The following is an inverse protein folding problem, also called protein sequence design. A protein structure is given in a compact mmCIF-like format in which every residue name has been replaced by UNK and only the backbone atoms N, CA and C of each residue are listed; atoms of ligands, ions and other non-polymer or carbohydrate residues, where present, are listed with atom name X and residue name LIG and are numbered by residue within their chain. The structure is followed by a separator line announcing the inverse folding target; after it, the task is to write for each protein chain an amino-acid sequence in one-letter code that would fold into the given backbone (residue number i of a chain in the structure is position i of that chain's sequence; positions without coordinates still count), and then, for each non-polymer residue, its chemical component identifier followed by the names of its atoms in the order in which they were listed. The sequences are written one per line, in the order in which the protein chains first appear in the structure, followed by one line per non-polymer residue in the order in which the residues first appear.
data_IF_600594202323
#
_entry.id   IF_600594202323
#
_cell.length_a   1.000
_cell.length_b   1.000
_cell.length_c   1.000
_cell.angle_alpha   90.00
_cell.angle_beta   90.00
_cell.angle_gamma   90.00
#
_symmetry.space_group_name_H-M   'P 1'
#
loop_
_entity.id
_entity.type
_entity.pdbx_description
1 polymer ?
#
# COMPACT_ATOMS: atom_id res chain seq x y z
N UNK A 1 16.25 -4.50 15.56
CA UNK A 1 15.42 -5.83 14.97
C UNK A 1 15.74 -6.12 13.62
N UNK A 2 16.34 -7.27 12.94
CA UNK A 2 16.69 -7.57 11.89
C UNK A 2 15.87 -6.57 10.28
N UNK A 3 17.18 -6.08 9.65
CA UNK A 3 16.29 -5.50 8.42
C UNK A 3 16.58 -6.38 7.02
N UNK A 4 15.18 -7.21 7.60
CA UNK A 4 14.89 -8.10 6.16
C UNK A 4 14.27 -6.99 5.52
N UNK A 5 14.70 -6.67 3.76
CA UNK A 5 14.20 -5.59 3.06
C UNK A 5 12.81 -6.10 2.59
N UNK A 6 12.49 -4.92 2.52
CA UNK A 6 11.06 -4.63 2.06
C UNK A 6 10.30 -5.83 1.47
N UNK A 7 11.18 -6.26 -0.16
CA UNK A 7 10.91 -7.29 -0.69
C UNK A 7 10.64 -8.85 -0.06
N UNK A 8 11.28 -8.72 0.53
CA UNK A 8 11.73 -10.27 1.20
C UNK A 8 10.49 -9.98 2.27
N UNK A 9 10.16 -8.56 3.32
CA UNK A 9 8.88 -8.79 4.12
C UNK A 9 7.64 -9.01 2.86
N UNK A 10 7.70 -8.59 1.77
CA UNK A 10 6.32 -8.70 0.63
C UNK A 10 6.36 -9.84 0.53
N UNK A 11 7.36 -11.20 0.36
CA UNK A 11 7.35 -12.31 -0.30
C UNK A 11 6.51 -12.95 1.33
N UNK A 12 7.11 -12.90 2.34
CA UNK A 12 6.61 -13.59 3.60
C UNK A 12 5.41 -12.71 3.67
N UNK A 13 4.65 -12.01 3.53
CA UNK A 13 3.48 -11.37 3.25
C UNK A 13 2.64 -12.05 2.31
N UNK A 14 2.88 -12.55 1.07
CA UNK A 14 2.39 -13.34 -0.06
C UNK A 14 2.40 -14.56 0.47
N UNK A 15 3.09 -15.14 1.06
CA UNK A 15 3.31 -16.74 1.64
C UNK A 15 2.40 -16.91 2.75
N UNK A 16 2.21 -15.98 3.87
CA UNK A 16 1.81 -15.92 4.95
C UNK A 16 -0.08 -15.80 4.54
N UNK A 17 -0.22 -14.99 3.61
CA UNK A 17 -1.55 -14.59 3.33
C UNK A 17 -2.22 -15.78 2.54
N UNK A 18 -1.73 -16.63 1.30
CA UNK A 18 -1.93 -17.63 0.91
C UNK A 18 -2.53 -19.11 1.74
N UNK A 19 -1.34 -19.01 3.32
CA UNK A 19 -1.24 -20.24 4.29
C UNK A 19 -2.62 -19.48 5.19
N UNK A 20 -2.46 -18.66 5.36
CA UNK A 20 -4.00 -18.29 6.01
C UNK A 20 -4.88 -18.90 5.00
N UNK A 21 -5.12 -18.53 3.60
CA UNK A 21 -6.76 -18.55 3.37
C UNK A 21 -6.54 -20.00 2.89
N UNK A 22 -5.83 -20.92 2.63
CA UNK A 22 -6.33 -22.28 2.76
C UNK A 22 -6.22 -22.76 4.05
N UNK A 23 -6.01 -22.31 4.99
CA UNK A 23 -7.01 -22.82 6.30
C UNK A 23 -8.05 -22.73 6.83
N UNK A 24 -8.66 -21.21 6.18
CA UNK A 24 -9.53 -20.44 6.21
C UNK A 24 -10.56 -21.40 5.77
N UNK A 25 -10.44 -22.25 4.19
CA UNK A 25 -10.83 -22.71 3.22
C UNK A 25 -11.26 -24.21 4.05
N UNK A 26 -10.44 -24.97 4.72
CA UNK A 26 -10.62 -25.92 5.47
C UNK A 26 -11.67 -25.83 6.50
N UNK A 27 -11.59 -24.71 7.61
CA UNK A 27 -12.50 -24.52 8.04
C UNK A 27 -14.01 -24.51 7.93
N UNK A 28 -13.62 -23.78 7.13
CA UNK A 28 -15.46 -22.89 6.07
C UNK A 28 -15.98 -24.42 5.63
N UNK A 29 -15.62 -25.04 5.53
CA UNK A 29 -16.12 -26.96 4.99
C UNK A 29 -16.21 -27.18 6.31
N UNK A 30 -16.08 -27.43 7.39
CA UNK A 30 -15.83 -28.08 8.69
C UNK A 30 -17.02 -27.12 10.01
N UNK A 31 -16.93 -26.05 9.49
CA UNK A 31 -17.84 -25.25 10.87
C UNK A 31 -18.35 -24.05 10.22
N UNK A 32 -19.52 -24.94 9.74
CA UNK A 32 -20.67 -24.01 10.04
C UNK A 32 -20.93 -22.37 10.39
N UNK A 33 -21.30 -22.46 11.62
CA UNK A 33 -21.46 -21.22 12.17
C UNK A 33 -20.33 -20.26 12.18
N UNK A 34 -19.15 -20.25 11.90
CA UNK A 34 -18.57 -19.15 11.24
C UNK A 34 -18.23 -18.71 9.72
N UNK A 35 -19.04 -19.54 8.93
CA UNK A 35 -18.99 -19.27 7.59
C UNK A 35 -18.75 -17.95 7.26
N UNK A 36 -19.70 -16.85 7.39
CA UNK A 36 -19.79 -15.80 7.07
C UNK A 36 -18.52 -14.95 8.04
N UNK A 37 -18.07 -15.44 8.95
CA UNK A 37 -16.82 -14.60 9.26
C UNK A 37 -15.35 -14.89 8.94
N UNK A 38 -15.69 -16.18 8.18
CA UNK A 38 -14.40 -17.03 7.46
C UNK A 38 -14.44 -16.03 5.85
N UNK A 39 -15.42 -15.79 5.40
CA UNK A 39 -15.78 -15.12 4.02
C UNK A 39 -15.20 -13.95 3.93
N UNK A 40 -15.03 -13.25 5.00
CA UNK A 40 -14.67 -11.51 5.29
C UNK A 40 -13.83 -11.43 5.43
N UNK A 41 -12.73 -12.42 6.48
CA UNK A 41 -11.57 -12.52 6.29
C UNK A 41 -10.90 -13.13 5.25
N UNK A 42 -11.19 -13.97 4.17
CA UNK A 42 -10.61 -14.57 2.93
C UNK A 42 -11.25 -13.12 2.08
N UNK A 43 -12.02 -12.45 2.10
CA UNK A 43 -12.11 -11.10 1.19
C UNK A 43 -11.11 -10.18 1.39
N UNK A 44 -10.41 -9.50 2.71
CA UNK A 44 -9.40 -8.85 3.30
C UNK A 44 -8.25 -9.80 3.08
N UNK A 45 -8.09 -10.48 3.00
CA UNK A 45 -6.62 -11.38 3.02
C UNK A 45 -6.42 -11.46 1.77
N UNK A 46 -7.63 -11.32 0.41
CA UNK A 46 -7.58 -11.29 -0.81
C UNK A 46 -7.09 -10.23 -1.37
N UNK A 47 -7.55 -9.49 -0.89
CA UNK A 47 -7.38 -7.45 -0.73
C UNK A 47 -5.97 -7.03 -0.36
N UNK A 48 -5.74 -8.00 0.78
CA UNK A 48 -3.77 -7.73 0.53
C UNK A 48 -2.42 -8.10 0.02
N UNK A 49 -3.11 -9.91 -0.39
CA UNK A 49 -2.74 -10.56 -1.41
C UNK A 49 -2.35 -9.29 -2.38
N UNK A 50 -3.35 -8.98 -2.98
CA UNK A 50 -3.25 -8.10 -4.09
C UNK A 50 -2.49 -7.05 -4.64
N UNK A 51 -2.65 -5.99 -3.28
CA UNK A 51 -1.66 -4.88 -2.70
C UNK A 51 -0.24 -5.87 -2.77
N UNK A 52 -0.21 -6.67 -1.89
CA UNK A 52 1.06 -6.92 -1.91
C UNK A 52 1.56 -7.27 -3.06
N UNK A 53 1.02 -8.18 -4.11
CA UNK A 53 1.66 -8.29 -5.37
C UNK A 53 1.93 -6.91 -6.59
N UNK A 54 0.99 -5.93 -6.20
CA UNK A 54 1.00 -4.93 -7.30
C UNK A 54 2.21 -4.33 -6.57
N UNK A 55 2.92 -4.52 -5.06
CA UNK A 55 4.21 -3.73 -4.43
C UNK A 55 5.33 -4.51 -5.43
N UNK A 56 5.26 -5.76 -5.00
CA UNK A 56 6.45 -6.55 -5.90
C UNK A 56 6.64 -6.07 -7.28
N UNK A 57 5.07 -6.31 -8.13
CA UNK A 57 5.30 -5.83 -9.42
C UNK A 57 6.44 -4.16 -9.71
N UNK A 58 5.75 -3.83 -8.65
CA UNK A 58 6.21 -2.08 -8.59
C UNK A 58 8.45 -1.98 -8.08
N UNK A 59 8.33 -2.91 -7.21
CA UNK A 59 10.01 -3.05 -6.60
C UNK A 59 10.42 -4.00 -7.53
N UNK A 60 10.19 -4.55 -8.91
CA UNK A 60 10.85 -5.15 -9.80
C UNK A 60 10.79 -4.08 -10.94
N UNK A 61 10.26 -2.73 -10.82
CA UNK A 61 10.72 -1.56 -12.06
C UNK A 61 11.28 -0.74 -11.93
N UNK A 62 11.44 0.07 -12.34
CA UNK A 62 12.35 1.38 -12.97
C UNK A 62 12.66 2.47 -11.44
N UNK A 63 12.18 2.11 -10.53
CA UNK A 63 12.30 2.80 -9.51
C UNK A 63 12.11 2.01 -7.66
N UNK A 64 12.12 0.81 -8.07
CA UNK A 64 12.33 -0.12 -7.03
C UNK A 64 13.07 0.01 -5.78
N UNK A 65 14.62 0.50 -6.11
CA UNK A 65 15.40 0.49 -5.28
C UNK A 65 14.93 1.40 -4.50
N UNK A 66 14.17 2.91 -5.03
CA UNK A 66 13.74 4.05 -3.52
C UNK A 66 12.94 4.00 -3.45
N UNK A 67 11.98 2.74 -3.66
CA UNK A 67 10.73 2.57 -3.29
C UNK A 67 10.55 1.62 -2.09
N UNK A 68 12.30 0.49 -2.01
CA UNK A 68 12.85 -0.26 -1.05
C UNK A 68 12.83 0.80 -0.03
N UNK A 69 13.91 1.49 0.00
CA UNK A 69 14.29 2.38 1.14
C UNK A 69 13.27 3.24 1.57
N UNK A 70 12.24 3.03 1.41
CA UNK A 70 11.09 4.31 1.46
C UNK A 70 10.34 3.46 3.21
N UNK A 71 10.64 4.46 4.46
CA UNK A 71 10.29 4.07 5.66
C UNK A 71 8.56 4.21 5.69
N UNK A 72 8.02 5.17 5.26
CA UNK A 72 6.54 4.57 5.56
C UNK A 72 5.71 2.96 4.49
N UNK A 73 6.50 2.64 3.79
CA UNK A 73 6.44 1.23 2.54
C UNK A 73 7.26 0.12 3.76
N UNK A 74 8.44 0.69 4.03
CA UNK A 74 8.89 -0.67 5.20
C UNK A 74 8.08 -1.19 6.38
N UNK A 75 7.71 0.21 7.01
CA UNK A 75 6.77 0.44 8.16
C UNK A 75 5.64 -0.28 7.85
N UNK A 76 4.54 0.14 6.96
CA UNK A 76 3.31 -0.45 6.29
C UNK A 76 3.50 -1.96 6.01
N UNK A 77 4.43 -2.50 5.80
CA UNK A 77 5.02 -3.72 5.36
C UNK A 77 5.16 -4.72 6.12
N UNK A 78 5.73 -3.80 7.32
CA UNK A 78 6.33 -4.37 8.35
C UNK A 78 4.78 -4.57 9.00
N UNK A 79 4.13 -4.03 9.44
CA UNK A 79 2.52 -3.99 10.05
C UNK A 79 1.90 -5.29 9.55
N UNK A 80 1.62 -5.07 8.65
CA UNK A 80 1.06 -6.32 7.76
C UNK A 80 1.53 -7.43 8.01
N UNK A 81 2.99 -7.65 8.64
CA UNK A 81 3.92 -8.74 8.42
C UNK A 81 3.73 -9.06 9.78
N UNK A 82 3.81 -8.28 10.40
CA UNK A 82 3.32 -9.02 12.11
C UNK A 82 2.08 -9.31 12.28
N UNK A 83 0.89 -8.39 11.73
CA UNK A 83 -0.58 -9.05 11.85
C UNK A 83 -0.81 -10.36 11.84
N UNK A 84 -0.03 -10.75 10.26
CA UNK A 84 -0.61 -11.96 9.75
C UNK A 84 0.49 -12.52 10.37
N UNK A 85 1.69 -12.90 10.98
CA UNK A 85 2.38 -13.87 11.84
C UNK A 85 1.15 -13.94 13.39
N UNK A 86 0.72 -13.32 13.84
CA UNK A 86 -0.11 -13.64 15.07
C UNK A 86 -1.27 -13.77 14.48
N UNK A 87 -1.68 -14.13 13.54
CA UNK A 87 -2.94 -14.72 12.62
C UNK A 87 -2.88 -15.73 12.80
N UNK A 88 -1.56 -16.56 11.95
CA UNK A 88 -0.86 -17.63 11.65
C UNK A 88 -0.69 -18.16 12.96
N UNK A 89 0.40 -18.21 13.46
CA UNK A 89 0.19 -18.67 15.11
C UNK A 89 -0.86 -19.00 15.98
N UNK A 90 -1.86 -18.17 15.56
CA UNK A 90 -3.14 -18.45 16.77
C UNK A 90 -3.91 -19.39 16.16
N UNK A 91 -3.86 -19.43 14.53
CA UNK A 91 -4.46 -20.96 13.63
C UNK A 91 -3.84 -21.83 13.90
N UNK A 92 -2.19 -22.26 14.02
CA UNK A 92 -1.70 -22.87 14.56
C UNK A 92 -1.49 -23.26 15.14
N UNK A 93 -1.44 -22.80 16.61
CA UNK A 93 -1.44 -23.07 18.38
C UNK A 93 -2.59 -24.21 18.70
N UNK A 94 -3.88 -23.87 17.69
CA UNK A 94 -5.26 -25.03 18.00
C UNK A 94 -4.76 -25.77 17.23
N UNK A 95 -4.04 -26.26 16.36
CA UNK A 95 -3.21 -27.72 15.76
C UNK A 95 -2.84 -28.65 16.93
N UNK A 96 -2.21 -27.68 17.22
CA UNK A 96 -0.93 -28.72 18.56
C UNK A 96 -1.13 -28.84 19.88
N UNK A 97 -2.17 -28.23 20.54
CA UNK A 97 -2.26 -28.85 21.62
C UNK A 97 -3.06 -30.25 22.34
N UNK A 98 -1.34 -30.85 22.18
CA UNK A 98 -1.81 -32.29 22.73
C UNK A 98 -2.10 -33.01 23.85
N UNK A 99 -3.22 -33.40 23.78
CA UNK A 99 -3.70 -33.92 25.10
C UNK A 99 -4.72 -34.96 24.90
N UNK A 100 -4.30 -35.98 24.69
CA UNK A 100 -5.27 -36.93 24.45
C UNK A 100 -6.42 -37.30 22.86
N UNK A 101 -5.95 -37.94 22.01
CA UNK A 101 -6.72 -39.31 21.91
C UNK A 101 -6.61 -39.75 20.29
N UNK A 102 -6.37 -41.16 20.85
CA UNK A 102 -6.18 -41.88 19.34
C UNK A 102 -7.65 -42.15 18.69
N UNK A 103 -7.85 -42.18 17.84
CA UNK A 103 -9.29 -42.22 16.79
C UNK A 103 -10.03 -41.19 17.11
N UNK A 104 -10.40 -40.60 15.58
CA UNK A 104 -11.62 -40.37 15.17
C UNK A 104 -11.87 -38.69 15.27
N UNK A 105 -11.98 -38.27 14.47
CA UNK A 105 -12.72 -36.71 13.91
C UNK A 105 -11.93 -35.55 14.54
N UNK A 106 -10.66 -34.66 14.47
CA UNK A 106 -10.53 -33.93 14.73
C UNK A 106 -11.38 -32.68 14.77
N UNK A 107 -12.06 -32.32 15.70
CA UNK A 107 -13.27 -31.20 15.47
C UNK A 107 -12.74 -29.99 15.56
N UNK A 108 -12.28 -29.66 13.92
CA UNK A 108 -11.47 -28.19 13.71
C UNK A 108 -12.49 -26.87 14.55
N UNK A 109 -12.11 -26.44 15.76
CA UNK A 109 -12.64 -25.58 16.26
C UNK A 109 -12.25 -24.35 15.59
N UNK A 110 -13.11 -23.43 15.01
CA UNK A 110 -12.39 -22.32 14.88
C UNK A 110 -11.87 -21.13 15.69
N UNK A 111 -10.49 -20.93 16.12
CA UNK A 111 -9.85 -20.47 16.74
C UNK A 111 -9.98 -19.22 17.38
N UNK A 112 -10.63 -18.11 16.41
CA UNK A 112 -11.15 -17.00 16.91
C UNK A 112 -12.31 -16.65 17.47
N UNK A 113 -12.64 -15.95 18.65
CA UNK A 113 -14.06 -15.42 18.74
C UNK A 113 -14.27 -14.08 17.88
N UNK A 114 -15.49 -13.90 18.01
CA UNK A 114 -16.49 -13.00 16.80
C UNK A 114 -15.85 -11.50 17.36
N UNK A 115 -15.52 -11.15 18.46
CA UNK A 115 -15.07 -9.47 18.74
C UNK A 115 -13.24 -9.75 18.08
N UNK A 116 -12.60 -10.85 17.81
CA UNK A 116 -11.25 -11.10 17.57
C UNK A 116 -11.46 -10.86 16.21
N UNK A 117 -12.04 -11.47 15.15
CA UNK A 117 -12.30 -11.48 13.99
C UNK A 117 -12.68 -10.15 13.34
N UNK A 118 -13.89 -9.30 14.23
CA UNK A 118 -13.55 -8.16 13.75
C UNK A 118 -12.32 -7.20 14.27
N UNK A 119 -11.52 -7.38 14.97
CA UNK A 119 -10.50 -6.71 14.93
C UNK A 119 -9.71 -6.85 14.06
N UNK A 120 -9.75 -8.13 13.71
CA UNK A 120 -8.69 -8.77 12.86
C UNK A 120 -8.78 -7.96 11.04
N UNK A 121 -10.27 -7.76 10.97
CA UNK A 121 -11.04 -7.50 9.65
C UNK A 121 -10.71 -6.02 9.45
N UNK A 122 -10.73 -5.38 10.55
CA UNK A 122 -10.32 -3.70 10.85
C UNK A 122 -8.77 -3.50 10.56
N UNK A 123 -8.11 -4.52 11.06
CA UNK A 123 -6.62 -4.09 10.84
C UNK A 123 -6.03 -4.67 9.83
N UNK A 124 -6.50 -5.92 9.04
CA UNK A 124 -6.49 -5.96 7.79
C UNK A 124 -6.92 -5.23 6.60
N UNK A 125 -7.93 -4.09 7.10
CA UNK A 125 -7.99 -3.16 5.94
C UNK A 125 -6.92 -2.00 6.32
N UNK A 126 -6.59 -1.57 7.31
CA UNK A 126 -6.03 -0.67 7.48
C UNK A 126 -4.60 -0.75 6.98
N UNK A 127 -4.07 -1.88 6.89
CA UNK A 127 -2.93 -2.52 5.99
C UNK A 127 -2.97 -2.18 5.07
N UNK A 128 -4.07 -2.80 4.39
CA UNK A 128 -4.11 -2.70 2.96
C UNK A 128 -3.99 -0.82 2.88
N UNK A 129 -4.90 -0.12 3.93
CA UNK A 129 -4.79 1.17 3.24
C UNK A 129 -3.29 2.21 3.82
N UNK A 130 -2.64 1.67 4.66
CA UNK A 130 -1.55 2.35 4.77
C UNK A 130 -0.45 2.05 3.68
N UNK A 131 -0.14 0.83 2.83
CA UNK A 131 0.32 0.48 1.93
C UNK A 131 0.33 1.59 0.87
N UNK A 132 -1.49 1.70 0.39
CA UNK A 132 -1.61 2.12 -0.15
C UNK A 132 -1.10 3.68 -0.07
N UNK A 133 -1.48 4.08 1.01
CA UNK A 133 -1.32 6.02 0.99
C UNK A 133 0.55 5.89 1.32
N UNK A 134 1.12 4.75 1.69
CA UNK A 134 2.79 4.56 1.59
C UNK A 134 2.76 4.82 0.17
N UNK A 135 2.33 4.35 -1.32
CA UNK A 135 2.71 4.26 -2.23
C UNK A 135 2.19 5.61 -2.92
N UNK A 136 0.85 5.97 -3.10
CA UNK A 136 0.33 7.42 -3.12
C UNK A 136 1.92 8.42 -2.76
N UNK A 137 2.06 8.79 -1.34
CA UNK A 137 3.09 9.64 -1.11
C UNK A 137 4.64 9.48 -2.06
N UNK A 138 4.71 8.33 -2.02
CA UNK A 138 5.76 8.03 -2.95
C UNK A 138 5.96 8.44 -4.37
N UNK A 139 4.49 7.93 -4.82
CA UNK A 139 4.16 8.27 -6.38
C UNK A 139 4.60 9.84 -6.50
N UNK A 140 3.43 10.41 -5.50
CA UNK A 140 3.42 12.09 -5.31
C UNK A 140 4.85 12.74 -5.34
N UNK A 141 5.86 12.29 -4.38
CA UNK A 141 7.35 12.57 -4.21
C UNK A 141 8.30 12.44 -5.53
N UNK A 142 8.07 11.49 -6.08
CA UNK A 142 8.43 11.38 -7.40
C UNK A 142 8.11 11.84 -8.52
N UNK A 143 6.88 12.28 -8.82
CA UNK A 143 6.37 13.08 -9.82
C UNK A 143 6.88 14.76 -9.87
N UNK A 144 6.87 15.30 -7.98
CA UNK A 144 7.24 16.49 -7.77
C UNK A 144 9.01 16.52 -7.73
N UNK A 145 9.57 15.47 -7.39
CA UNK A 145 11.45 15.69 -7.32
C UNK A 145 11.96 15.58 -8.78
N UNK A 146 11.06 14.67 -9.98
CA UNK A 146 11.13 14.44 -11.13
C UNK A 146 10.95 15.99 -12.07
N UNK A 147 9.54 16.62 -11.79
CA UNK A 147 9.19 17.69 -11.72
C UNK A 147 10.28 19.22 -11.53
N UNK A 148 11.24 18.86 -10.43
CA UNK A 148 11.96 19.72 -10.37
C UNK A 148 13.59 19.73 -11.77
N UNK A 149 14.21 18.31 -11.70
CA UNK A 149 14.94 18.32 -13.17
C UNK A 149 14.55 18.82 -14.15
N UNK A 150 13.38 18.71 -14.42
CA UNK A 150 12.08 18.74 -15.89
C UNK A 150 11.67 20.61 -15.93
N UNK A 151 12.15 21.10 -14.69
CA UNK A 151 11.27 22.57 -14.46
C UNK A 151 11.60 23.58 -16.02
N UNK A 152 12.99 23.41 -16.22
CA UNK A 152 13.92 23.98 -17.22
C UNK A 152 13.33 23.70 -18.37
N UNK A 153 12.84 22.49 -18.53
CA UNK A 153 11.83 21.91 -19.84
C UNK A 153 10.60 22.23 -19.98
N UNK A 154 9.64 22.12 -18.40
CA UNK A 154 8.82 22.42 -18.32
C UNK A 154 8.65 23.99 -18.42
N UNK A 155 8.93 24.86 -18.16
CA UNK A 155 8.86 26.01 -18.53
C UNK A 155 8.71 26.78 -19.90
N UNK A 156 9.18 25.65 -20.97
CA UNK A 156 8.85 25.75 -22.26
C UNK A 156 7.30 25.90 -22.42
N UNK A 157 6.92 24.41 -22.03
CA UNK A 157 6.09 24.25 -21.69
C UNK A 157 4.70 25.26 -21.57
N UNK A 158 5.09 25.46 -20.45
CA UNK A 158 4.21 26.92 -19.72
C UNK A 158 3.88 28.04 -20.39
N UNK A 159 4.85 28.58 -20.35
CA UNK A 159 5.51 29.48 -21.57
C UNK A 159 4.35 29.26 -23.31
N UNK A 160 4.44 28.22 -23.62
CA UNK A 160 3.90 28.03 -24.42
C UNK A 160 2.50 27.88 -24.30
N UNK A 161 2.12 28.09 -23.21
CA UNK A 161 0.22 27.69 -23.18
C UNK A 161 0.01 29.10 -22.56
N UNK A 162 0.88 29.96 -22.11
CA UNK A 162 0.59 31.37 -21.29
C UNK A 162 0.38 31.90 -22.54
N UNK A 163 1.92 31.86 -23.95
CA UNK A 163 1.10 32.48 -24.98
C UNK A 163 0.10 32.18 -25.87
N UNK A 164 -0.26 30.79 -25.98
CA UNK A 164 -1.87 30.22 -26.49
C UNK A 164 -2.65 30.99 -26.10
N UNK A 165 -2.70 30.78 -24.33
CA UNK A 165 -3.97 31.68 -23.74
C UNK A 165 -3.64 33.15 -24.12
N UNK A 166 -2.72 34.12 -24.48
CA UNK A 166 -2.96 35.52 -24.54
C UNK A 166 -3.28 35.65 -25.81
N UNK A 167 -2.83 34.34 -27.24
CA UNK A 167 -3.02 34.96 -28.12
C UNK A 167 -5.18 34.61 -28.21
N UNK A 168 -5.59 33.51 -27.98
CA UNK A 168 -7.10 33.16 -27.33
C UNK A 168 -7.58 34.36 -27.19
N UNK A 169 -7.17 34.59 -25.76
CA UNK A 169 -8.25 35.56 -24.96
C UNK A 169 -7.01 36.66 -24.83
N UNK A 170 -7.67 38.09 -25.68
CA UNK A 170 -6.73 38.95 -25.86
C UNK A 170 -6.65 39.77 -24.22
N UNK A 171 -7.85 39.73 -23.51
CA UNK A 171 -7.94 40.16 -22.19
C UNK A 171 -7.13 39.56 -20.87
N UNK A 172 -6.49 38.41 -21.42
CA UNK A 172 -5.26 37.81 -20.13
C UNK A 172 -4.12 38.19 -20.49
N UNK A 173 -3.91 39.23 -21.65
CA UNK A 173 -2.95 39.71 -22.55
C UNK A 173 -2.48 40.85 -21.36
N UNK A 174 -3.39 41.82 -21.11
CA UNK A 174 -3.11 42.70 -20.12
C UNK A 174 -2.96 42.29 -18.89
N UNK A 175 -3.40 41.33 -18.02
CA UNK A 175 -3.44 41.01 -17.17
C UNK A 175 -1.63 40.29 -16.97
N UNK A 176 -1.25 39.67 -17.95
CA UNK A 176 -0.23 39.08 -17.74
C UNK A 176 1.22 40.08 -18.18
N UNK A 177 0.85 41.48 -19.26
CA UNK A 177 1.69 42.49 -19.25
C UNK A 177 1.66 43.24 -17.82
N UNK A 178 0.33 43.30 -17.16
CA UNK A 178 0.65 44.13 -15.40
C UNK A 178 1.46 43.04 -14.61
N UNK A 179 1.34 41.84 -14.90
CA UNK A 179 2.20 40.95 -13.71
C UNK A 179 3.21 41.58 -13.81
N UNK A 180 3.83 41.27 -14.85
CA UNK A 180 4.90 41.60 -15.16
C UNK A 180 5.54 42.72 -15.58
N UNK A 181 5.06 44.08 -15.52
CA UNK A 181 5.14 45.31 -15.14
C UNK A 181 5.02 45.65 -13.72
N UNK A 182 4.63 44.60 -13.04
CA UNK A 182 5.05 44.86 -11.62
C UNK A 182 6.24 43.79 -10.72
N UNK A 183 6.41 43.01 -11.67
CA UNK A 183 7.74 41.83 -11.12
C UNK A 183 9.26 42.39 -12.16
N UNK A 184 9.50 43.63 -11.45
CA UNK A 184 10.97 43.84 -12.50
C UNK A 184 12.03 43.12 -12.09
N UNK A 185 11.82 41.83 -11.33
CA UNK A 185 13.04 40.81 -10.77
C UNK A 185 12.22 39.35 -11.88
N UNK A 186 11.33 39.47 -12.25
CA UNK A 186 10.79 38.25 -13.23
C UNK A 186 11.76 37.59 -14.00
N UNK A 187 12.51 38.05 -14.51
CA UNK A 187 13.96 37.77 -15.55
C UNK A 187 14.99 37.32 -14.70
N UNK A 188 14.81 37.53 -13.40
CA UNK A 188 16.19 37.18 -12.45
C UNK A 188 15.74 36.24 -11.53
N UNK A 189 14.66 35.74 -11.22
CA UNK A 189 14.31 34.84 -10.50
C UNK A 189 14.34 33.30 -11.03
N UNK A 190 15.17 32.82 -11.32
CA UNK A 190 15.64 31.69 -11.69
C UNK A 190 13.95 30.57 -10.93
N UNK A 191 13.43 29.96 -11.08
CA UNK A 191 12.74 29.34 -10.50
C UNK A 191 13.17 28.04 -9.43
N UNK A 192 13.79 28.15 -8.31
CA UNK A 192 14.19 27.70 -7.04
C UNK A 192 14.77 28.41 -5.93
N UNK A 193 15.07 29.74 -6.13
CA UNK A 193 15.24 30.55 -4.84
C UNK A 193 14.28 30.68 -3.71
#
# INVERSE_FOLDING_TARGET
MEGIGVAANLVAVVDITAKIAAQCYDYAKKVYSAKADIDRVQKEIIALTGIAKSVQGLLSGPNGDRLATSHPLQTAIGDALDLLRTVDEKMALKKGQKTMSRLGLRALKWPFKKSEIKVIIGDLRNCGQNINSALQMLGASFFFKTGEAERSTLSRFFSTIAADMVIKIPEFGTAVKEALDKDADFRRRAPGQ
#
